data_IF_989508262076
#
_entry.id   IF_989508262076
#
_cell.length_a   1.000
_cell.length_b   1.000
_cell.length_c   1.000
_cell.angle_alpha   90.00
_cell.angle_beta   90.00
_cell.angle_gamma   90.00
#
_symmetry.space_group_name_H-M   'P 1'
#
loop_
_entity.id
_entity.type
_entity.pdbx_description
1 polymer ?
#
# COMPACT_ATOMS: atom_id res chain seq x y z
N UNK A 1 9.07 -0.27 43.19
CA UNK A 1 7.52 -0.05 41.82
C UNK A 1 7.92 0.92 41.08
N UNK A 2 8.53 0.31 39.75
CA UNK A 2 8.65 1.23 39.01
C UNK A 2 7.44 1.33 37.54
N UNK A 3 6.62 2.66 38.12
CA UNK A 3 5.52 2.74 37.14
C UNK A 3 5.62 2.23 35.75
N UNK A 4 4.81 1.53 35.50
CA UNK A 4 4.73 1.11 33.58
C UNK A 4 4.11 2.77 32.77
N UNK A 5 4.05 2.62 31.70
CA UNK A 5 3.38 3.30 31.12
C UNK A 5 3.99 4.72 30.64
N UNK A 6 5.02 5.08 29.89
CA UNK A 6 5.34 5.83 29.14
C UNK A 6 6.27 5.10 27.61
N UNK A 7 5.42 4.56 27.05
CA UNK A 7 6.36 3.82 25.52
C UNK A 7 5.74 5.38 24.81
N UNK A 8 6.94 6.06 24.68
CA UNK A 8 7.04 7.10 23.97
C UNK A 8 6.60 6.64 22.73
N UNK A 9 5.48 7.53 21.76
CA UNK A 9 5.23 7.43 20.93
C UNK A 9 5.70 8.28 20.64
N UNK A 10 7.04 8.58 20.00
CA UNK A 10 8.25 8.54 19.13
C UNK A 10 7.89 8.17 17.66
N UNK A 11 6.22 7.81 17.06
CA UNK A 11 5.82 8.22 15.92
C UNK A 11 5.57 9.89 15.88
N UNK A 12 6.85 10.56 15.49
CA UNK A 12 7.04 11.83 14.90
C UNK A 12 5.70 11.82 13.68
N UNK A 13 5.10 12.63 14.04
CA UNK A 13 3.99 12.66 12.71
C UNK A 13 4.65 12.91 11.43
N UNK A 14 5.15 11.56 10.35
CA UNK A 14 5.58 11.53 9.47
C UNK A 14 5.10 12.19 8.68
N UNK A 15 4.93 13.26 8.75
CA UNK A 15 3.88 13.79 7.21
C UNK A 15 3.84 12.79 6.24
N UNK A 16 3.39 11.75 5.86
CA UNK A 16 2.97 11.25 4.78
C UNK A 16 3.38 12.30 3.70
N UNK A 17 4.24 11.60 2.32
CA UNK A 17 3.93 12.35 0.86
C UNK A 17 3.08 11.69 0.17
N UNK A 18 2.07 12.12 0.51
CA UNK A 18 0.57 12.35 -0.14
C UNK A 18 0.53 12.99 -1.45
N UNK A 19 0.49 12.13 -2.61
CA UNK A 19 0.57 12.34 -4.17
C UNK A 19 -1.14 11.63 -4.41
N UNK A 20 -1.84 12.43 -4.23
CA UNK A 20 -3.30 11.85 -4.92
C UNK A 20 -2.85 11.66 -6.64
N UNK A 21 -2.25 12.01 -7.19
CA UNK A 21 -2.13 12.40 -8.80
C UNK A 21 -1.46 10.50 -8.58
N UNK A 22 -0.26 9.94 -8.15
CA UNK A 22 0.28 8.41 -8.02
C UNK A 22 -0.59 7.32 -7.60
N UNK A 23 -1.67 7.81 -6.60
CA UNK A 23 -2.35 6.99 -5.91
C UNK A 23 -3.41 6.62 -6.37
N UNK A 24 -4.14 7.54 -7.27
CA UNK A 24 -5.37 7.19 -8.29
C UNK A 24 -4.81 6.61 -9.43
N UNK A 25 -3.42 7.27 -10.04
CA UNK A 25 -3.27 6.23 -11.38
C UNK A 25 -2.61 5.09 -11.03
N UNK A 26 -1.90 4.23 -9.46
CA UNK A 26 -2.42 3.40 -9.15
C UNK A 26 -3.46 2.41 -8.83
N UNK A 27 -4.51 3.27 -8.42
CA UNK A 27 -5.98 2.88 -8.12
C UNK A 27 -6.76 2.70 -9.45
N UNK A 28 -6.14 3.32 -10.47
CA UNK A 28 -6.99 2.91 -11.97
C UNK A 28 -6.64 1.75 -12.16
N UNK A 29 -4.98 1.67 -13.11
CA UNK A 29 -4.46 0.92 -13.59
C UNK A 29 -3.71 -0.43 -12.90
N UNK A 30 -3.71 -0.40 -11.44
CA UNK A 30 -3.06 -1.25 -10.80
C UNK A 30 -1.93 -1.57 -10.49
N UNK A 31 -1.60 -2.46 -9.90
CA UNK A 31 -0.04 -2.81 -10.37
C UNK A 31 0.28 -3.25 -11.70
N UNK A 32 1.56 -3.23 -12.20
CA UNK A 32 1.66 -4.07 -13.74
C UNK A 32 1.49 -5.50 -12.64
N UNK A 33 1.27 -5.93 -13.79
CA UNK A 33 1.37 -7.21 -13.40
C UNK A 33 2.48 -8.03 -13.93
N UNK A 34 3.39 -8.77 -13.12
CA UNK A 34 4.64 -9.97 -14.06
C UNK A 34 4.15 -10.37 -15.45
N UNK A 35 4.96 -10.76 -16.18
CA UNK A 35 4.92 -11.04 -17.14
C UNK A 35 4.75 -13.03 -17.10
N UNK A 36 5.02 -12.89 -15.92
CA UNK A 36 4.27 -14.89 -15.86
C UNK A 36 2.92 -14.85 -15.15
N UNK A 37 2.11 -13.65 -15.04
CA UNK A 37 0.64 -14.15 -15.07
C UNK A 37 -0.08 -13.40 -16.66
N UNK A 38 0.01 -14.09 -17.51
CA UNK A 38 -0.40 -14.39 -18.70
C UNK A 38 -1.77 -14.17 -18.33
N UNK A 39 -2.45 -13.40 -18.72
CA UNK A 39 -3.85 -13.52 -19.02
C UNK A 39 -4.00 -14.79 -20.17
N UNK A 40 -4.02 -15.85 -18.66
CA UNK A 40 -5.06 -16.97 -19.75
C UNK A 40 -6.82 -16.56 -20.09
N UNK A 41 -7.17 -16.44 -20.92
CA UNK A 41 -8.80 -15.73 -21.31
C UNK A 41 -9.49 -17.44 -20.89
N UNK A 42 -10.04 -17.60 -19.97
CA UNK A 42 -11.14 -18.81 -19.33
C UNK A 42 -12.10 -18.70 -20.72
N UNK A 43 -11.75 -19.79 -21.81
CA UNK A 43 -12.61 -20.18 -22.65
C UNK A 43 -13.55 -20.93 -21.59
N UNK A 44 -14.70 -20.62 -21.95
CA UNK A 44 -15.87 -21.85 -21.35
C UNK A 44 -16.69 -22.65 -22.43
N UNK A 45 -15.69 -24.17 -21.90
CA UNK A 45 -16.75 -25.38 -22.91
C UNK A 45 -17.95 -25.37 -22.75
#
# INVERSE_FOLDING_TARGET
MDNGMKRKHTNKHKTLNHNPQAESVKAVFGEPKAKDSEFIPKTFD
#
